data_IF_485936451328
#
_entry.id   IF_485936451328
#
_cell.length_a   1.000
_cell.length_b   1.000
_cell.length_c   1.000
_cell.angle_alpha   90.00
_cell.angle_beta   90.00
_cell.angle_gamma   90.00
#
_symmetry.space_group_name_H-M   'P 1'
#
loop_
_entity.id
_entity.type
_entity.pdbx_description
1 polymer ?
#
# COMPACT_ATOMS: atom_id res chain seq x y z
N UNK A 1 -10.82 10.35 71.99
CA UNK A 1 -11.45 9.93 70.14
C UNK A 1 -10.88 9.43 69.57
N UNK A 2 -10.95 7.95 69.36
CA UNK A 2 -9.73 7.58 68.48
C UNK A 2 -10.61 7.88 66.57
N UNK A 3 -9.75 8.25 66.26
CA UNK A 3 -10.07 8.51 64.79
C UNK A 3 -10.13 6.64 64.27
N UNK A 4 -10.95 6.19 64.11
CA UNK A 4 -11.47 5.01 63.20
C UNK A 4 -11.14 5.25 61.50
N UNK A 5 -9.73 4.94 61.24
CA UNK A 5 -9.12 5.56 59.86
C UNK A 5 -10.00 4.26 59.46
N UNK A 6 -11.07 4.12 58.54
CA UNK A 6 -12.35 3.67 57.52
C UNK A 6 -10.52 2.69 56.33
N UNK A 7 -10.11 1.53 56.78
CA UNK A 7 -9.34 0.92 56.32
C UNK A 7 -9.52 0.58 55.00
N UNK A 8 -10.96 -0.10 54.62
CA UNK A 8 -11.71 -0.65 53.79
C UNK A 8 -11.67 0.12 52.91
N UNK A 9 -12.10 1.40 53.53
CA UNK A 9 -12.92 2.70 52.07
C UNK A 9 -11.54 3.33 51.52
N UNK A 10 -10.16 2.76 51.96
CA UNK A 10 -8.80 3.00 51.13
C UNK A 10 -8.25 2.47 50.64
N UNK A 11 -8.79 0.84 50.68
CA UNK A 11 -8.17 -0.04 50.27
C UNK A 11 -9.19 -0.35 48.70
N UNK A 12 -10.31 -0.36 48.80
CA UNK A 12 -10.99 0.17 47.51
C UNK A 12 -10.77 0.74 46.95
N UNK A 13 -10.55 2.27 47.02
CA UNK A 13 -9.90 3.08 46.37
C UNK A 13 -9.15 3.12 45.59
N UNK A 14 -7.78 2.73 46.81
CA UNK A 14 -6.59 2.15 45.86
C UNK A 14 -6.44 1.00 44.81
N UNK A 15 -7.51 0.36 45.08
CA UNK A 15 -7.61 -0.87 44.01
C UNK A 15 -8.35 -0.43 42.52
N UNK A 16 -9.73 0.22 43.11
CA UNK A 16 -10.37 0.81 42.04
C UNK A 16 -9.23 2.07 41.38
N UNK A 17 -8.02 2.55 41.59
CA UNK A 17 -7.05 3.42 40.89
C UNK A 17 -6.10 2.40 39.96
N UNK A 18 -5.90 1.41 41.11
CA UNK A 18 -5.12 0.39 39.66
C UNK A 18 -5.38 -0.40 38.61
N UNK A 19 -7.07 -0.70 38.83
CA UNK A 19 -7.72 -0.79 37.67
C UNK A 19 -7.72 -0.03 36.55
N UNK A 20 -8.21 1.41 37.05
CA UNK A 20 -7.89 2.70 36.33
C UNK A 20 -6.54 2.90 35.64
N UNK A 21 -5.87 2.65 35.80
CA UNK A 21 -4.66 2.58 35.37
C UNK A 21 -3.83 1.53 34.48
N UNK A 22 -4.54 0.56 34.73
CA UNK A 22 -4.02 -0.32 33.93
C UNK A 22 -5.45 -0.27 32.64
N UNK A 23 -6.15 0.10 32.70
CA UNK A 23 -6.94 0.11 31.57
C UNK A 23 -6.83 1.56 30.55
N UNK A 24 -6.57 2.40 30.81
CA UNK A 24 -5.22 3.57 30.34
C UNK A 24 -4.44 2.71 29.55
N UNK A 25 -3.24 2.42 30.44
CA UNK A 25 -2.67 2.03 29.56
C UNK A 25 -2.74 0.95 28.72
N UNK A 26 -3.53 0.25 28.57
CA UNK A 26 -4.25 -1.28 27.34
C UNK A 26 -4.78 -0.44 26.64
N UNK A 27 -5.83 1.06 26.77
CA UNK A 27 -5.90 1.66 25.54
C UNK A 27 -4.91 2.28 25.31
N UNK A 28 -4.10 2.89 25.36
CA UNK A 28 -3.04 3.76 25.01
C UNK A 28 -1.88 2.44 24.55
N UNK A 29 -1.69 1.65 25.10
CA UNK A 29 -1.11 0.19 23.96
C UNK A 29 -2.34 -0.19 22.54
N UNK A 30 -3.60 -0.44 22.65
CA UNK A 30 -4.19 -0.04 21.80
C UNK A 30 -4.65 0.46 20.68
N UNK A 31 -3.98 2.18 20.97
CA UNK A 31 -4.63 3.09 20.01
C UNK A 31 -3.09 3.44 19.25
N UNK A 32 -1.90 3.07 19.98
CA UNK A 32 -0.75 3.00 19.21
C UNK A 32 -0.52 1.80 18.44
N UNK A 33 -1.42 0.88 18.87
CA UNK A 33 -1.24 -0.38 18.04
C UNK A 33 -2.39 0.18 16.39
N UNK A 34 -3.25 0.94 16.33
CA UNK A 34 -3.97 0.97 15.51
C UNK A 34 -3.32 2.24 14.46
N UNK A 35 -2.60 3.36 15.46
CA UNK A 35 -2.31 4.20 14.70
C UNK A 35 -0.75 4.48 13.99
N UNK A 36 -0.16 3.04 14.75
CA UNK A 36 0.92 2.71 14.23
C UNK A 36 0.67 1.61 12.74
N UNK A 37 -0.24 0.57 12.51
CA UNK A 37 -0.69 -0.05 11.41
C UNK A 37 -1.88 0.37 10.61
N UNK A 38 -0.63 1.15 9.90
CA UNK A 38 -0.97 1.35 8.22
C UNK A 38 -1.64 0.15 7.09
N UNK A 39 -2.51 -0.14 7.11
CA UNK A 39 -2.76 -1.09 5.83
C UNK A 39 -2.04 -1.10 4.32
N UNK A 40 -2.53 -0.02 3.90
CA UNK A 40 -1.74 0.33 2.82
C UNK A 40 -0.45 0.27 3.10
N UNK A 41 0.74 0.97 3.70
CA UNK A 41 1.81 0.65 3.88
C UNK A 41 2.77 -1.02 3.48
N UNK A 42 1.19 -2.07 4.22
CA UNK A 42 1.60 -3.58 4.11
C UNK A 42 1.23 -3.78 2.51
N UNK A 43 -0.11 -3.23 1.94
CA UNK A 43 -0.42 -3.40 0.70
C UNK A 43 0.49 -3.17 -0.68
N UNK A 44 1.39 -1.80 -0.07
CA UNK A 44 2.63 -1.41 -1.21
C UNK A 44 4.24 -2.47 -1.27
N UNK A 45 3.98 -3.10 0.13
CA UNK A 45 5.52 -3.87 0.20
C UNK A 45 5.13 -4.94 -0.73
N UNK A 46 3.28 -5.89 -0.11
CA UNK A 46 3.05 -7.00 -1.21
C UNK A 46 2.87 -6.71 -2.81
N UNK A 47 2.60 -5.58 -3.31
CA UNK A 47 3.09 -4.92 -4.34
C UNK A 47 4.54 -5.26 -5.20
N UNK A 48 5.01 -4.36 -4.28
CA UNK A 48 6.59 -4.98 -4.72
C UNK A 48 7.34 -5.97 -4.30
N UNK A 49 7.04 -6.93 -3.53
CA UNK A 49 7.45 -7.86 -3.27
C UNK A 49 6.59 -8.96 -4.77
N UNK A 50 5.56 -8.71 -5.29
CA UNK A 50 4.86 -9.82 -6.26
C UNK A 50 5.75 -9.04 -7.65
N UNK A 51 6.01 -7.62 -7.86
CA UNK A 51 6.67 -7.42 -8.58
C UNK A 51 7.95 -7.65 -8.58
N UNK A 52 9.03 -7.73 -7.64
CA UNK A 52 10.21 -8.75 -7.61
C UNK A 52 10.09 -10.50 -8.14
N UNK A 53 8.84 -10.88 -7.82
CA UNK A 53 8.78 -12.38 -7.36
C UNK A 53 8.48 -12.57 -9.41
N UNK A 54 7.54 -11.31 -9.98
CA UNK A 54 7.30 -11.64 -11.31
C UNK A 54 8.58 -11.08 -12.41
N UNK A 55 9.54 -10.32 -12.02
CA UNK A 55 10.56 -10.53 -12.49
C UNK A 55 11.58 -11.35 -12.41
N UNK A 56 11.41 -11.91 -10.93
CA UNK A 56 12.77 -13.46 -11.16
C UNK A 56 12.32 -14.39 -11.99
N UNK A 57 10.82 -14.79 -11.76
CA UNK A 57 10.33 -15.94 -12.35
C UNK A 57 10.28 -15.60 -14.26
N UNK A 58 10.14 -14.47 -15.07
CA UNK A 58 10.83 -13.91 -16.12
C UNK A 58 11.90 -13.43 -16.53
N UNK A 59 12.93 -13.43 -15.71
CA UNK A 59 14.18 -13.40 -15.48
C UNK A 59 14.94 -13.91 -17.16
N UNK A 60 14.96 -15.42 -17.41
CA UNK A 60 15.25 -16.38 -18.54
C UNK A 60 14.26 -16.11 -20.07
N UNK A 61 13.15 -15.66 -19.25
CA UNK A 61 12.37 -15.49 -20.87
C UNK A 61 12.14 -13.96 -21.52
N UNK A 62 12.33 -14.33 -23.12
CA UNK A 62 12.41 -13.05 -23.55
C UNK A 62 11.51 -11.69 -23.49
N UNK A 63 10.54 -11.89 -22.25
CA UNK A 63 9.88 -10.48 -21.80
C UNK A 63 8.30 -11.47 -20.89
N UNK A 64 7.91 -10.27 -20.70
CA UNK A 64 6.33 -10.83 -19.88
C UNK A 64 5.41 -11.36 -20.43
N UNK A 65 5.67 -12.22 -21.69
CA UNK A 65 4.57 -12.49 -22.24
C UNK A 65 3.91 -13.17 -21.75
N UNK A 66 2.26 -13.33 -22.50
CA UNK A 66 1.65 -13.93 -21.32
C UNK A 66 0.90 -14.03 -20.12
N UNK A 67 1.57 -12.75 -19.55
CA UNK A 67 1.16 -12.39 -18.22
C UNK A 67 0.19 -11.71 -17.92
N UNK A 68 -0.73 -11.91 -17.33
CA UNK A 68 -2.03 -11.83 -16.48
C UNK A 68 -2.49 -12.10 -14.72
N UNK A 69 -3.12 -11.39 -14.57
CA UNK A 69 -3.48 -11.95 -13.14
C UNK A 69 -3.96 -13.40 -12.70
N UNK A 70 -4.51 -13.84 -13.81
CA UNK A 70 -4.91 -15.06 -13.87
C UNK A 70 -3.65 -16.43 -14.02
N UNK A 71 -2.48 -15.46 -14.45
CA UNK A 71 -1.30 -16.62 -14.78
C UNK A 71 -0.28 -16.62 -13.58
N UNK A 72 -0.52 -15.16 -13.09
CA UNK A 72 0.23 -14.65 -11.57
C UNK A 72 -0.42 -15.82 -10.58
N UNK A 73 -1.58 -16.00 -10.27
CA UNK A 73 -2.20 -16.63 -9.39
C UNK A 73 -2.10 -17.60 -9.93
N UNK A 74 -1.73 -18.70 -11.01
CA UNK A 74 -1.59 -20.32 -11.20
C UNK A 74 -0.25 -20.42 -10.92
N UNK A 75 0.82 -19.61 -11.03
CA UNK A 75 2.24 -19.63 -10.61
C UNK A 75 3.00 -19.51 -8.94
N UNK A 76 1.42 -19.11 -8.80
CA UNK A 76 1.50 -18.38 -7.18
C UNK A 76 2.55 -17.04 -7.27
N UNK A 77 2.86 -16.42 -8.22
CA UNK A 77 3.68 -14.97 -8.27
C UNK A 77 2.82 -14.19 -7.50
N UNK A 78 1.72 -14.26 -6.88
CA UNK A 78 1.17 -13.20 -6.34
C UNK A 78 1.25 -13.31 -4.88
N UNK A 79 1.55 -12.57 -4.15
CA UNK A 79 1.35 -12.74 -2.60
C UNK A 79 0.42 -12.77 -2.12
N UNK A 80 -0.37 -13.58 -0.73
CA UNK A 80 -1.34 -14.19 -0.33
C UNK A 80 -1.83 -12.76 0.15
N UNK A 81 -0.84 -12.14 0.41
CA UNK A 81 -1.22 -10.61 1.47
C UNK A 81 -1.79 -9.59 0.40
N UNK A 82 -1.76 -9.47 -1.54
CA UNK A 82 -2.90 -8.66 -1.67
C UNK A 82 -4.10 -9.59 -1.95
N UNK A 83 -4.15 -10.58 -2.11
CA UNK A 83 -5.43 -11.65 -2.24
C UNK A 83 -6.43 -11.09 -0.93
N UNK A 84 -5.65 -10.92 0.51
CA UNK A 84 -6.45 -10.23 1.35
C UNK A 84 -7.37 -9.32 1.23
N UNK A 85 -7.17 -8.06 0.45
CA UNK A 85 -7.55 -6.90 0.39
C UNK A 85 -8.70 -6.96 -0.48
N UNK A 86 -10.38 -7.71 -0.05
CA UNK A 86 -11.35 -8.40 -1.06
C UNK A 86 -12.19 -6.80 -1.42
N UNK A 87 -11.59 -5.76 -0.87
CA UNK A 87 -12.45 -4.76 -1.24
C UNK A 87 -11.49 -3.86 -2.44
N UNK A 88 -10.16 -3.97 -2.40
CA UNK A 88 -9.43 -3.84 -3.79
C UNK A 88 -9.13 -5.04 -4.71
N UNK A 89 -9.87 -3.90 -5.99
CA UNK A 89 -9.55 -5.10 -7.44
C UNK A 89 -7.94 -4.98 -7.67
N UNK A 90 -7.08 -6.10 -7.53
CA UNK A 90 -5.34 -6.08 -7.96
C UNK A 90 -5.43 -6.52 -9.45
N UNK A 91 -5.17 -6.06 -10.37
CA UNK A 91 -4.67 -6.53 -11.36
C UNK A 91 -3.36 -6.35 -12.48
N UNK A 92 -3.05 -7.70 -12.96
CA UNK A 92 -1.58 -7.71 -13.32
C UNK A 92 -2.10 -7.64 -14.75
N UNK A 93 -0.83 -7.47 -15.69
CA UNK A 93 -0.27 -7.12 -16.84
C UNK A 93 0.47 -7.22 -17.59
N UNK A 94 0.85 -7.41 -18.95
CA UNK A 94 1.93 -6.51 -19.58
C UNK A 94 1.81 -5.42 -19.48
N UNK A 95 2.82 -4.45 -19.20
CA UNK A 95 2.49 -3.38 -19.81
C UNK A 95 1.95 -2.37 -21.11
N UNK A 96 1.24 -1.92 -21.24
CA UNK A 96 0.69 -1.28 -22.41
C UNK A 96 1.32 0.51 -21.88
N UNK A 97 2.55 0.71 -22.69
CA UNK A 97 3.32 1.85 -22.21
C UNK A 97 2.62 2.62 -23.25
N UNK A 98 2.30 3.77 -23.39
CA UNK A 98 1.78 4.94 -24.26
C UNK A 98 3.26 5.09 -24.50
N UNK A 99 4.61 4.46 -24.28
CA UNK A 99 5.92 5.44 -24.58
C UNK A 99 6.52 3.93 -25.69
N UNK A 100 6.16 4.71 -26.73
CA UNK A 100 6.57 3.73 -28.33
C UNK A 100 8.14 3.36 -28.01
N UNK A 101 8.76 3.88 -26.80
CA UNK A 101 10.30 3.14 -26.77
C UNK A 101 10.35 1.68 -26.66
N UNK A 102 10.00 1.53 -25.88
CA UNK A 102 9.76 -0.06 -25.46
C UNK A 102 8.94 -0.80 -26.20
N UNK A 103 9.10 -2.20 -26.16
CA UNK A 103 7.55 -3.38 -26.77
C UNK A 103 6.66 -3.59 -25.70
N UNK A 104 5.70 -3.60 -25.69
CA UNK A 104 4.72 -3.87 -24.52
C UNK A 104 5.02 -5.25 -23.80
N UNK A 105 6.10 -5.96 -24.33
CA UNK A 105 6.42 -7.65 -23.57
C UNK A 105 7.66 -7.10 -22.41
N UNK A 106 8.46 -6.14 -23.00
CA UNK A 106 9.38 -5.65 -22.09
C UNK A 106 9.11 -5.06 -20.63
N UNK A 107 7.45 -5.34 -20.47
CA UNK A 107 7.43 -4.39 -19.13
C UNK A 107 6.32 -4.49 -18.99
N UNK A 108 5.82 -4.88 -17.00
CA UNK A 108 4.21 -5.28 -16.97
C UNK A 108 3.96 -4.16 -15.93
N UNK A 109 2.90 -3.87 -15.87
CA UNK A 109 2.19 -3.11 -14.66
C UNK A 109 1.08 -4.07 -13.55
N UNK A 110 1.33 -3.85 -12.44
CA UNK A 110 0.35 -4.15 -11.11
C UNK A 110 -0.66 -2.60 -10.82
N UNK A 111 -1.78 -2.89 -11.29
CA UNK A 111 -2.99 -1.73 -10.65
C UNK A 111 -4.36 -2.77 -9.63
N UNK A 112 -3.83 -1.62 -8.69
CA UNK A 112 -4.93 -1.37 -7.58
C UNK A 112 -5.99 -0.56 -8.04
N UNK A 113 -7.30 -1.09 -7.80
CA UNK A 113 -8.63 -0.46 -8.64
C UNK A 113 -9.60 -0.45 -6.97
N UNK A 114 -10.60 0.51 -7.52
CA UNK A 114 -11.78 0.95 -6.66
C UNK A 114 -11.21 1.83 -5.16
N UNK A 115 -10.22 2.21 -5.35
CA UNK A 115 -9.24 3.01 -4.45
C UNK A 115 -10.41 4.54 -3.93
N UNK A 116 -10.63 4.21 -2.74
CA UNK A 116 -11.04 5.52 -1.85
C UNK A 116 -9.72 6.95 -1.88
N UNK A 117 -10.35 7.86 -1.40
CA UNK A 117 -9.06 8.83 -1.56
C UNK A 117 -8.05 8.74 -0.80
N UNK A 118 -7.93 8.47 0.27
CA UNK A 118 -7.42 8.65 1.08
C UNK A 118 -5.91 6.63 0.92
N UNK A 119 -6.50 6.24 0.39
CA UNK A 119 -6.05 4.63 -0.38
C UNK A 119 -5.02 5.17 -1.42
N UNK A 120 -5.46 5.68 -2.82
CA UNK A 120 -5.09 6.52 -3.71
C UNK A 120 -3.57 7.19 -3.52
N UNK A 121 -4.28 8.26 -2.08
CA UNK A 121 -2.85 9.02 -1.96
C UNK A 121 -1.61 8.20 -1.63
N UNK A 122 -1.72 7.30 -0.19
CA UNK A 122 -1.02 6.36 0.60
C UNK A 122 -0.60 5.56 -0.43
N UNK A 123 -1.20 4.96 -1.54
CA UNK A 123 -0.46 3.83 -2.16
C UNK A 123 0.44 4.46 -3.26
N UNK A 124 0.06 5.90 -3.75
CA UNK A 124 0.52 6.48 -5.01
C UNK A 124 2.44 7.12 -4.11
N UNK A 125 1.67 7.87 -2.83
CA UNK A 125 2.85 8.46 -2.06
C UNK A 125 4.07 7.47 -1.67
N UNK A 126 4.81 6.30 -2.81
CA UNK A 126 5.42 5.68 -1.88
C UNK A 126 6.72 6.09 -1.69
N UNK A 127 7.81 5.50 -0.69
CA UNK A 127 8.90 6.05 -0.73
C UNK A 127 9.31 4.91 -1.26
N UNK A 128 10.50 5.27 -2.29
CA UNK A 128 11.27 4.48 -3.50
C UNK A 128 12.30 3.93 -2.92
N UNK A 129 12.86 3.47 -2.54
CA UNK A 129 14.38 2.51 -2.46
C UNK A 129 15.18 2.87 -3.26
N UNK A 130 16.82 2.57 -3.47
CA UNK A 130 17.48 3.09 -4.63
C UNK A 130 16.98 1.64 -5.38
N UNK A 131 17.10 0.14 -5.05
CA UNK A 131 16.87 -0.91 -6.09
C UNK A 131 15.42 -0.79 -6.30
N UNK A 132 14.50 0.04 -6.00
CA UNK A 132 12.78 0.29 -6.61
C UNK A 132 13.05 0.99 -8.01
N UNK A 133 14.34 2.25 -7.98
CA UNK A 133 14.57 2.75 -8.81
C UNK A 133 14.98 2.14 -10.02
N UNK A 134 15.53 1.03 -10.40
CA UNK A 134 16.08 0.60 -11.43
C UNK A 134 14.92 -0.34 -12.62
N UNK A 135 14.13 -0.94 -11.72
CA UNK A 135 12.80 -1.22 -11.94
C UNK A 135 11.20 -0.61 -12.13
N UNK A 136 10.93 0.47 -11.09
CA UNK A 136 10.01 0.92 -11.38
C UNK A 136 10.11 1.96 -12.53
N UNK A 137 9.33 1.80 -13.62
CA UNK A 137 9.52 2.95 -14.53
C UNK A 137 8.76 3.90 -14.32
N UNK A 138 7.47 4.10 -13.98
CA UNK A 138 5.92 4.82 -13.59
C UNK A 138 5.30 4.53 -12.96
N UNK A 139 4.83 5.50 -12.05
CA UNK A 139 3.14 5.10 -11.65
C UNK A 139 2.01 6.10 -11.71
N UNK A 140 1.41 5.82 -12.64
CA UNK A 140 -0.01 6.07 -13.16
C UNK A 140 -1.23 6.07 -11.84
N UNK A 141 -1.87 7.42 -11.94
CA UNK A 141 -3.45 7.74 -11.08
C UNK A 141 -4.37 7.58 -12.17
N UNK A 142 -5.21 7.06 -11.72
CA UNK A 142 -6.36 6.87 -13.31
C UNK A 142 -7.53 7.16 -12.60
N UNK A 143 -8.20 8.02 -12.91
CA UNK A 143 -9.58 8.12 -12.56
C UNK A 143 -10.50 8.71 -13.54
N UNK A 144 -11.64 9.49 -13.27
CA UNK A 144 -12.96 9.33 -14.38
C UNK A 144 -12.55 10.71 -14.39
N UNK A 145 -11.51 11.59 -13.80
CA UNK A 145 -11.52 13.07 -14.19
C UNK A 145 -9.81 13.04 -14.54
N UNK A 146 -9.28 12.27 -14.09
CA UNK A 146 -7.48 12.17 -14.45
C UNK A 146 -6.99 10.76 -14.59
N UNK A 147 -5.79 10.92 -16.11
CA UNK A 147 -5.22 10.19 -16.00
C UNK A 147 -3.58 10.78 -16.12
N UNK A 148 -2.88 10.63 -15.10
CA UNK A 148 -1.84 10.99 -14.78
C UNK A 148 -0.78 10.55 -14.64
N UNK A 149 0.81 10.32 -15.38
CA UNK A 149 1.72 9.40 -15.35
C UNK A 149 3.12 10.25 -14.51
N UNK A 150 3.61 9.70 -13.58
CA UNK A 150 4.82 9.89 -13.01
C UNK A 150 5.90 8.98 -13.23
N UNK A 151 6.92 9.73 -14.00
CA UNK A 151 8.24 8.79 -14.44
C UNK A 151 9.30 9.46 -13.95
N UNK A 152 10.57 8.92 -13.91
CA UNK A 152 11.87 9.74 -13.34
C UNK A 152 11.92 10.25 -14.99
N UNK A 153 12.63 11.72 -14.00
CA UNK A 153 12.89 12.83 -15.47
C UNK A 153 11.57 13.02 -15.72
N UNK A 154 10.18 12.73 -15.74
CA UNK A 154 9.37 13.70 -16.14
C UNK A 154 8.32 14.57 -15.54
N UNK A 155 7.71 15.31 -16.15
CA UNK A 155 6.56 16.14 -15.45
C UNK A 155 5.41 15.87 -15.51
N UNK A 156 4.64 15.13 -14.33
CA UNK A 156 5.60 15.30 -13.03
C UNK A 156 5.84 14.04 -12.54
N UNK A 157 6.42 13.93 -11.88
CA UNK A 157 8.35 13.40 -12.14
C UNK A 157 7.85 12.42 -10.66
N UNK A 158 8.50 10.86 -10.90
CA UNK A 158 8.97 10.37 -9.12
C UNK A 158 10.03 10.77 -8.28
N UNK A 159 9.98 10.24 -7.43
CA UNK A 159 8.26 9.90 -6.35
C UNK A 159 7.36 11.27 -6.47
N UNK A 160 6.26 10.39 -6.23
CA UNK A 160 5.47 11.14 -6.31
C UNK A 160 5.26 11.48 -4.81
N UNK A 161 5.41 13.19 -5.22
CA UNK A 161 4.70 13.77 -3.63
C UNK A 161 3.21 14.02 -3.36
N UNK A 162 3.30 13.94 -2.07
CA UNK A 162 1.82 13.91 -1.22
C UNK A 162 1.06 15.12 -1.78
N UNK A 163 1.39 16.21 -2.07
CA UNK A 163 0.84 16.99 -2.73
C UNK A 163 0.41 17.14 -4.15
N UNK A 164 0.93 16.40 -5.17
CA UNK A 164 0.37 16.38 -6.50
C UNK A 164 -0.30 14.97 -6.23
N UNK A 165 -0.46 13.71 -5.09
CA UNK A 165 -1.36 12.73 -5.09
C UNK A 165 -2.71 13.44 -4.79
N UNK A 166 -3.07 14.10 -3.65
CA UNK A 166 -3.76 14.91 -3.22
C UNK A 166 -4.69 15.83 -4.47
N UNK A 167 -3.78 16.09 -5.54
CA UNK A 167 -4.77 16.93 -6.39
C UNK A 167 -4.89 16.30 -7.64
N UNK A 168 -4.54 14.25 -7.67
CA UNK A 168 -5.47 13.91 -8.46
C UNK A 168 -5.99 12.78 -7.78
N UNK A 169 -5.63 12.33 -7.01
CA UNK A 169 -7.00 11.17 -6.31
C UNK A 169 -8.14 11.76 -6.06
N UNK A 170 -9.34 11.34 -6.58
CA UNK A 170 -10.57 11.79 -6.26
C UNK A 170 -11.07 11.02 -4.90
N UNK A 171 -12.72 11.07 -4.46
CA UNK A 171 -12.95 10.99 -3.27
C UNK A 171 -13.48 8.86 -3.86
N UNK A 172 -13.13 8.48 -4.81
CA UNK A 172 -13.79 7.23 -4.98
C UNK A 172 -12.73 6.58 -6.26
N UNK A 173 -13.35 5.95 -6.69
CA UNK A 173 -12.84 4.61 -7.93
C UNK A 173 -11.38 5.35 -8.44
N UNK A 174 -10.57 5.33 -7.82
CA UNK A 174 -9.32 5.50 -8.58
C UNK A 174 -8.45 4.27 -8.49
N UNK A 175 -7.74 4.37 -9.66
CA UNK A 175 -6.85 3.11 -9.44
C UNK A 175 -5.40 3.58 -9.68
N UNK A 176 -4.11 3.05 -8.62
CA UNK A 176 -3.09 2.99 -8.69
C UNK A 176 -2.37 1.83 -9.78
N UNK A 177 -1.41 2.07 -10.57
CA UNK A 177 -0.71 1.36 -11.40
C UNK A 177 0.76 1.56 -11.40
N UNK A 178 1.44 0.58 -11.37
CA UNK A 178 2.94 0.66 -11.35
C UNK A 178 2.78 -0.42 -12.42
N UNK A 179 4.07 0.74 -13.08
CA UNK A 179 4.49 -0.25 -14.13
C UNK A 179 6.01 -0.81 -13.85
N UNK A 180 6.32 -1.64 -14.13
CA UNK A 180 7.70 -2.09 -13.78
C UNK A 180 8.53 -2.86 -15.49
N UNK A 181 9.83 -2.75 -15.36
CA UNK A 181 10.86 -3.27 -16.67
C UNK A 181 11.43 -4.60 -15.92
#
# INVERSE_FOLDING_TARGET
MAYKIDYEKARLNGTLGIIILIVLVLCCIGLSFMLLHNPHKDLQKSVFSTAKRIQTYYRDRPGYWKLSTETAKNDNLLRADLLKYKEYDVQIGQGTNGDVSLPSDMSFNIAVKHLNKSACISLSEMPLRDEDKLTLMKISIINAQNNIEFSWGGEPSLPVKKYSARNYCTTKDNIVSWTFQ
#
